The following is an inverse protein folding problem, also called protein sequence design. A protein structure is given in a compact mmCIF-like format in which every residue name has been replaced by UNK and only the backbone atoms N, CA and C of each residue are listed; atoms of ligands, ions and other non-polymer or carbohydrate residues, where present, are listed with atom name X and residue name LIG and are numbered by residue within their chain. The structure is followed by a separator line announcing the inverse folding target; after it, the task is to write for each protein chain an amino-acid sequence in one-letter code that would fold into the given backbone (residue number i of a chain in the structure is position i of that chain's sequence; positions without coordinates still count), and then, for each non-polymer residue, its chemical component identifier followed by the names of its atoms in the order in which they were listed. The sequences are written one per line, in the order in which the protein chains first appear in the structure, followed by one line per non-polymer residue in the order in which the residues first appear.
data_IF_676344706972
#
_entry.id   IF_676344706972
#
_cell.length_a   1.000
_cell.length_b   1.000
_cell.length_c   1.000
_cell.angle_alpha   90.00
_cell.angle_beta   90.00
_cell.angle_gamma   90.00
#
_symmetry.space_group_name_H-M   'P 1'
#
loop_
_entity.id
_entity.type
_entity.pdbx_description
1 polymer ?
#
# COMPACT_ATOMS: atom_id res chain seq x y z
N UNK A 1 -15.32 -29.74 -7.60
CA UNK A 1 -15.80 -28.18 -6.60
C UNK A 1 -14.48 -28.46 -5.22
N UNK A 2 -14.84 -26.85 -5.14
CA UNK A 2 -13.88 -26.81 -3.92
C UNK A 2 -14.76 -26.75 -2.47
N UNK A 3 -14.67 -27.72 -1.57
CA UNK A 3 -15.32 -27.99 -0.53
C UNK A 3 -15.14 -27.34 0.52
N UNK A 4 -15.29 -26.43 0.90
CA UNK A 4 -14.76 -25.27 1.93
C UNK A 4 -16.19 -25.09 3.12
N UNK A 5 -15.20 -25.81 4.17
CA UNK A 5 -16.04 -25.95 5.37
C UNK A 5 -16.07 -24.69 6.85
N UNK A 6 -16.75 -24.34 7.26
CA UNK A 6 -17.17 -23.21 8.44
C UNK A 6 -16.40 -23.77 9.75
N UNK A 7 -15.30 -23.57 10.45
CA UNK A 7 -15.00 -23.96 11.77
C UNK A 7 -14.97 -22.97 12.88
N UNK A 8 -15.86 -23.53 13.95
CA UNK A 8 -16.45 -22.56 14.86
C UNK A 8 -15.35 -23.26 16.41
N UNK A 9 -15.38 -22.36 17.31
CA UNK A 9 -14.66 -22.82 18.63
C UNK A 9 -13.49 -22.27 18.74
N UNK A 10 -12.56 -21.88 17.57
CA UNK A 10 -11.27 -21.87 18.25
C UNK A 10 -11.35 -20.14 18.37
N UNK A 11 -9.82 -20.30 19.31
CA UNK A 11 -9.17 -19.12 20.00
C UNK A 11 -9.19 -17.87 18.85
N UNK A 12 -9.76 -16.83 19.25
CA UNK A 12 -9.32 -15.35 18.13
C UNK A 12 -7.79 -14.79 18.49
N UNK A 13 -6.71 -15.41 17.60
CA UNK A 13 -5.37 -14.81 17.87
C UNK A 13 -5.20 -13.32 18.16
N UNK A 14 -4.47 -12.97 19.20
CA UNK A 14 -4.21 -11.32 19.83
C UNK A 14 -3.90 -10.68 18.78
N UNK A 15 -4.85 -9.33 18.64
CA UNK A 15 -4.03 -8.94 17.66
C UNK A 15 -2.96 -7.93 17.86
N UNK A 16 -1.75 -8.67 16.94
CA UNK A 16 -0.43 -7.74 16.84
C UNK A 16 -0.10 -6.44 16.44
N UNK A 17 -0.81 -5.61 16.40
CA UNK A 17 -0.96 -4.14 16.20
C UNK A 17 -1.34 -2.98 17.53
N UNK A 18 0.24 -2.99 18.06
CA UNK A 18 0.36 -1.04 18.99
C UNK A 18 1.47 -0.56 18.03
N UNK A 19 0.69 0.90 17.65
CA UNK A 19 1.48 1.73 17.25
C UNK A 19 2.69 1.63 16.35
N UNK A 20 2.30 0.60 15.13
CA UNK A 20 3.29 1.09 13.69
C UNK A 20 3.19 2.25 13.31
N UNK A 21 4.72 2.73 12.98
CA UNK A 21 5.19 3.53 12.22
C UNK A 21 4.18 3.75 10.71
N UNK A 22 3.49 4.65 10.56
CA UNK A 22 3.21 4.59 9.29
C UNK A 22 4.01 4.85 8.36
N UNK A 23 3.87 3.65 7.44
CA UNK A 23 4.40 3.12 6.16
C UNK A 23 5.24 4.04 5.03
N UNK A 24 3.95 4.62 4.93
CA UNK A 24 4.78 5.83 3.64
C UNK A 24 4.33 7.45 3.76
N UNK A 25 4.82 8.57 3.53
CA UNK A 25 5.03 9.79 4.20
C UNK A 25 3.46 10.51 3.73
N UNK A 26 2.09 9.84 3.37
CA UNK A 26 1.28 10.81 2.97
C UNK A 26 0.75 12.19 3.75
N UNK A 27 0.58 11.90 5.11
CA UNK A 27 0.54 12.98 5.68
C UNK A 27 0.78 14.29 5.73
N UNK A 28 2.23 14.03 5.15
CA UNK A 28 3.85 15.19 4.81
C UNK A 28 3.55 15.61 3.21
N UNK A 29 2.66 14.92 2.50
CA UNK A 29 3.19 14.91 0.96
C UNK A 29 2.24 16.51 0.18
N UNK A 30 2.66 17.07 0.07
CA UNK A 30 2.03 18.51 -0.30
C UNK A 30 1.71 18.34 -2.03
N UNK A 31 0.14 18.79 -2.54
CA UNK A 31 0.32 18.60 -3.49
C UNK A 31 0.91 19.02 -4.63
N UNK A 32 1.15 18.39 -5.99
CA UNK A 32 2.24 18.39 -6.72
C UNK A 32 3.37 17.38 -6.21
N UNK A 33 3.56 17.07 -4.88
CA UNK A 33 5.22 16.48 -4.30
C UNK A 33 4.64 14.50 -4.95
N UNK A 34 5.92 14.09 -4.72
CA UNK A 34 6.40 12.56 -4.89
C UNK A 34 7.13 12.09 -3.73
N UNK A 35 6.98 10.22 -3.35
CA UNK A 35 7.75 9.89 -2.92
C UNK A 35 7.71 8.27 -3.77
N UNK A 36 8.89 7.99 -3.91
CA UNK A 36 9.42 6.78 -4.51
C UNK A 36 9.02 5.58 -3.69
N UNK A 37 9.16 4.01 -3.77
CA UNK A 37 9.58 3.09 -3.01
C UNK A 37 10.14 2.17 -3.97
N UNK A 38 11.19 1.43 -3.51
CA UNK A 38 11.77 0.64 -4.61
C UNK A 38 11.23 -0.61 -4.86
N UNK A 39 11.39 -0.98 -5.91
CA UNK A 39 10.82 -2.32 -6.49
C UNK A 39 11.63 -2.97 -5.12
N UNK A 40 11.18 -3.64 -4.53
CA UNK A 40 12.27 -5.31 -4.21
C UNK A 40 11.60 -6.39 -4.62
N UNK A 41 12.65 -6.69 -5.50
CA UNK A 41 12.31 -8.44 -6.27
C UNK A 41 12.97 -8.38 -7.57
N UNK A 42 13.37 -9.85 -7.71
CA UNK A 42 14.37 -9.89 -9.27
C UNK A 42 13.32 -8.86 -10.57
N UNK A 43 14.08 -8.59 -11.35
CA UNK A 43 13.44 -8.32 -12.52
C UNK A 43 12.28 -8.67 -13.24
N UNK A 44 11.91 -9.97 -12.77
CA UNK A 44 10.93 -10.43 -13.26
C UNK A 44 10.05 -11.61 -12.17
N UNK A 45 9.82 -10.97 -11.04
CA UNK A 45 9.06 -11.59 -9.98
C UNK A 45 7.72 -11.02 -9.81
N UNK A 46 6.35 -11.76 -8.81
CA UNK A 46 5.60 -10.93 -8.67
C UNK A 46 5.82 -9.83 -7.30
N UNK A 47 6.96 -9.75 -7.12
CA UNK A 47 7.21 -8.27 -6.44
C UNK A 47 6.94 -6.75 -6.52
N UNK A 48 7.03 -6.81 -7.90
CA UNK A 48 6.71 -5.69 -8.70
C UNK A 48 5.81 -5.09 -8.31
N UNK A 49 4.70 -6.09 -9.13
CA UNK A 49 3.36 -5.70 -8.64
C UNK A 49 2.68 -5.64 -7.47
N UNK A 50 3.60 -6.52 -6.34
CA UNK A 50 3.43 -6.46 -4.75
C UNK A 50 3.62 -4.86 -4.55
N UNK A 51 4.64 -3.83 -4.51
CA UNK A 51 5.19 -3.16 -4.68
C UNK A 51 4.19 -2.24 -4.86
N UNK A 52 3.57 -1.58 -7.01
CA UNK A 52 2.16 -1.28 -6.75
C UNK A 52 1.53 -1.36 -5.87
N UNK A 53 0.75 -2.69 -5.69
CA UNK A 53 -0.46 -2.76 -5.02
C UNK A 53 -0.62 -2.46 -3.56
N UNK A 54 0.53 -2.43 -3.26
CA UNK A 54 1.04 -2.01 -1.26
C UNK A 54 0.68 -0.75 -1.40
N UNK A 55 1.58 0.30 -2.26
CA UNK A 55 1.14 1.66 -2.18
C UNK A 55 -0.16 2.32 -2.76
N UNK A 56 -0.87 1.72 -3.74
CA UNK A 56 -1.99 1.92 -3.37
C UNK A 56 -2.98 1.82 -2.75
N UNK A 57 -3.09 0.43 -2.22
CA UNK A 57 -4.17 0.00 -1.22
C UNK A 57 -3.87 0.84 0.04
N UNK A 58 -2.09 1.44 0.16
CA UNK A 58 -2.10 2.13 1.66
C UNK A 58 -2.83 3.66 1.19
N UNK A 59 -2.79 4.25 0.28
CA UNK A 59 -2.78 5.52 -0.71
C UNK A 59 -4.46 5.43 -0.39
N UNK A 60 -5.41 4.38 -0.82
CA UNK A 60 -6.96 4.18 -0.53
C UNK A 60 -7.13 4.34 1.32
N UNK A 61 -6.16 3.80 1.70
CA UNK A 61 -6.67 3.87 2.93
C UNK A 61 -6.28 4.85 3.76
N UNK A 62 -5.55 5.76 3.38
CA UNK A 62 -4.88 6.93 4.03
C UNK A 62 -6.22 7.79 3.74
N UNK A 63 -6.80 7.91 2.20
CA UNK A 63 -7.59 8.82 2.10
C UNK A 63 -8.76 8.55 2.98
N UNK A 64 -9.30 7.29 3.06
CA UNK A 64 -10.76 6.88 3.61
C UNK A 64 -10.55 7.47 5.04
N UNK A 65 -9.42 7.02 5.76
CA UNK A 65 -9.47 7.47 6.88
C UNK A 65 -8.94 8.41 7.58
N UNK A 66 -8.34 9.86 6.90
CA UNK A 66 -7.74 10.86 7.01
C UNK A 66 -8.68 12.16 6.45
N UNK A 67 -8.09 12.08 5.02
CA UNK A 67 -9.16 13.05 3.94
C UNK A 67 -9.53 12.45 2.63
N UNK A 68 -10.88 12.12 2.58
CA UNK A 68 -11.48 11.82 1.63
C UNK A 68 -11.13 12.24 0.54
N UNK A 69 -11.00 14.01 0.39
CA UNK A 69 -10.76 14.91 -0.77
C UNK A 69 -9.63 14.51 -1.72
N UNK A 70 -8.30 13.93 -0.75
CA UNK A 70 -7.10 13.23 -1.43
C UNK A 70 -7.32 12.66 -2.66
N UNK A 71 -6.34 12.63 -3.36
CA UNK A 71 -5.92 12.21 -4.80
C UNK A 71 -4.45 11.59 -4.77
N UNK A 72 -4.36 10.72 -5.33
CA UNK A 72 -3.15 10.23 -5.31
C UNK A 72 -3.38 9.38 -6.69
N UNK A 73 -1.98 9.32 -7.35
CA UNK A 73 -1.84 8.63 -8.60
C UNK A 73 -0.26 7.84 -8.62
N UNK A 74 -0.42 6.55 -8.57
CA UNK A 74 0.94 6.06 -8.21
C UNK A 74 0.71 4.97 -9.78
N UNK A 75 2.46 4.76 -10.04
CA UNK A 75 3.25 4.52 -11.22
C UNK A 75 4.74 3.93 -10.52
N UNK A 76 4.27 2.94 -11.82
CA UNK A 76 5.93 2.22 -11.79
C UNK A 76 6.96 2.89 -12.59
N UNK A 77 7.85 3.24 -12.37
CA UNK A 77 9.05 3.63 -12.89
C UNK A 77 9.92 2.64 -13.07
N UNK A 78 10.21 2.25 -14.38
CA UNK A 78 11.46 0.99 -14.74
C UNK A 78 12.52 1.28 -14.80
N UNK A 79 12.70 2.67 -14.93
CA UNK A 79 14.17 2.94 -15.85
C UNK A 79 14.92 2.90 -13.94
N UNK A 80 13.70 3.88 -13.17
CA UNK A 80 14.85 3.59 -12.05
C UNK A 80 14.12 3.01 -11.07
N UNK A 81 13.82 1.51 -11.50
CA UNK A 81 12.90 0.59 -10.69
C UNK A 81 12.40 0.85 -9.43
N UNK A 82 11.75 1.60 -9.63
CA UNK A 82 11.02 1.87 -8.64
C UNK A 82 9.24 2.22 -8.54
N UNK A 83 8.17 2.14 -7.65
CA UNK A 83 7.37 2.37 -7.28
C UNK A 83 7.20 4.14 -6.47
N UNK A 84 6.31 5.19 -7.93
CA UNK A 84 6.30 6.53 -7.71
C UNK A 84 4.76 6.78 -7.20
N UNK A 85 4.31 7.50 -6.23
CA UNK A 85 3.64 7.98 -5.82
C UNK A 85 3.37 9.51 -5.47
N UNK A 86 2.39 10.24 -6.36
CA UNK A 86 2.12 11.22 -6.10
C UNK A 86 0.76 11.61 -5.74
N UNK A 87 0.69 13.26 -4.91
CA UNK A 87 -0.49 13.73 -4.59
C UNK A 87 -1.00 14.88 -4.99
N UNK A 88 -2.32 14.66 -5.96
CA UNK A 88 -2.85 15.75 -6.74
C UNK A 88 -3.67 16.49 -6.59
N UNK A 89 -4.65 15.93 -5.15
CA UNK A 89 -5.33 17.15 -4.40
C UNK A 89 -5.34 16.67 -3.26
#
# INVERSE_FOLDING_TARGET
MIDVKIETGLPIPEPRSRGMKPNYPFANLKVGESFSVPISGERYGTGNEKALQRVMSAAANWKRRNDTKAKFTTRIDRADGVVRCWRLA
#
